data_IF_723129945162
#
_entry.id   IF_723129945162
#
_cell.length_a   1.000
_cell.length_b   1.000
_cell.length_c   1.000
_cell.angle_alpha   90.00
_cell.angle_beta   90.00
_cell.angle_gamma   90.00
#
_symmetry.space_group_name_H-M   'P 1'
#
loop_
_entity.id
_entity.type
_entity.pdbx_description
1 polymer ?
#
# COMPACT_ATOMS: atom_id res chain seq x y z
N UNK A 1 -12.50 5.99 14.40
CA UNK A 1 -12.12 5.24 13.00
C UNK A 1 -12.11 3.42 13.39
N UNK A 2 -11.21 3.20 14.32
CA UNK A 2 -10.42 1.85 14.31
C UNK A 2 -12.33 1.06 14.46
N UNK A 3 -13.10 0.81 15.46
CA UNK A 3 -13.97 0.33 15.55
C UNK A 3 -14.55 -0.25 14.16
N UNK A 4 -14.73 1.16 13.19
CA UNK A 4 -15.06 1.03 12.25
C UNK A 4 -14.45 -0.48 11.50
N UNK A 5 -13.51 0.02 11.03
CA UNK A 5 -12.55 -0.88 10.80
C UNK A 5 -12.74 -1.98 10.78
N UNK A 6 -12.44 -2.15 12.82
CA UNK A 6 -12.40 -3.81 13.29
C UNK A 6 -13.60 -4.35 12.87
N UNK A 7 -14.89 -3.60 12.48
CA UNK A 7 -16.47 -4.46 12.32
C UNK A 7 -15.76 -5.45 11.02
N UNK A 8 -15.49 -4.57 10.08
CA UNK A 8 -15.32 -5.20 8.82
C UNK A 8 -14.28 -5.60 8.36
N UNK A 9 -13.14 -6.14 9.11
CA UNK A 9 -12.39 -6.57 9.49
C UNK A 9 -12.95 -7.96 9.79
N UNK A 10 -13.81 -8.26 10.36
CA UNK A 10 -14.00 -9.55 11.55
C UNK A 10 -15.19 -9.93 10.45
N UNK A 11 -15.98 -9.23 9.29
CA UNK A 11 -16.91 -9.34 8.64
C UNK A 11 -16.29 -10.20 7.05
N UNK A 12 -14.80 -10.23 7.37
CA UNK A 12 -14.13 -11.10 5.78
C UNK A 12 -13.92 -12.06 6.04
N UNK A 13 -14.38 -13.31 4.80
CA UNK A 13 -14.62 -14.67 5.00
C UNK A 13 -13.44 -15.16 4.07
N UNK A 14 -12.55 -15.50 4.70
CA UNK A 14 -11.26 -16.00 4.24
C UNK A 14 -11.76 -17.71 3.60
N UNK A 15 -10.94 -17.57 2.33
CA UNK A 15 -12.14 -19.19 1.93
C UNK A 15 -11.42 -19.51 0.34
N UNK A 16 -12.19 -20.53 -0.24
CA UNK A 16 -12.14 -20.87 -1.49
C UNK A 16 -12.22 -19.33 -2.40
N UNK A 17 -11.60 -19.58 -3.20
CA UNK A 17 -11.51 -18.67 -4.47
C UNK A 17 -12.51 -18.67 -5.18
N UNK A 18 -13.44 -19.67 -5.68
CA UNK A 18 -14.56 -20.39 -6.02
C UNK A 18 -16.11 -20.29 -5.22
N UNK A 19 -15.65 -20.11 -4.02
CA UNK A 19 -16.75 -19.59 -3.21
C UNK A 19 -17.52 -18.37 -2.99
N UNK A 20 -18.56 -18.26 -3.85
CA UNK A 20 -19.21 -16.74 -4.01
C UNK A 20 -19.38 -16.02 -2.50
N UNK A 21 -19.63 -16.60 -1.19
CA UNK A 21 -19.64 -16.19 0.18
C UNK A 21 -18.12 -15.91 0.44
N UNK A 22 -16.85 -16.31 -0.49
CA UNK A 22 -15.48 -15.67 0.47
C UNK A 22 -15.01 -14.40 -0.29
N UNK A 23 -14.36 -13.63 0.60
CA UNK A 23 -14.34 -12.52 -0.25
C UNK A 23 -12.97 -12.42 -0.32
N UNK A 24 -11.93 -13.11 0.28
CA UNK A 24 -10.47 -13.32 0.23
C UNK A 24 -9.85 -14.66 0.29
N UNK A 25 -9.14 -14.70 -0.65
CA UNK A 25 -8.46 -15.93 -1.13
C UNK A 25 -7.33 -16.51 -0.23
N UNK A 26 -6.47 -17.28 -0.62
CA UNK A 26 -5.32 -17.71 -0.23
C UNK A 26 -4.39 -16.80 -0.74
N UNK A 27 -3.13 -17.03 0.41
CA UNK A 27 -1.28 -16.27 -0.66
C UNK A 27 -1.45 -17.28 -1.55
N UNK A 28 -0.27 -16.75 -2.32
CA UNK A 28 0.46 -17.39 -3.61
C UNK A 28 0.80 -18.58 -3.20
N UNK A 29 1.37 -18.98 -2.13
CA UNK A 29 2.74 -19.94 -2.02
C UNK A 29 2.76 -20.35 -0.08
N UNK A 30 2.80 -21.34 -0.18
CA UNK A 30 3.51 -21.81 1.56
C UNK A 30 4.47 -20.85 1.56
N UNK A 31 5.51 -20.45 1.45
CA UNK A 31 6.62 -19.63 1.24
C UNK A 31 5.99 -18.20 1.96
N UNK A 32 5.28 -17.60 0.87
CA UNK A 32 4.86 -16.03 0.88
C UNK A 32 3.80 -15.91 2.41
N UNK A 33 3.33 -17.46 2.73
CA UNK A 33 2.26 -17.21 4.02
C UNK A 33 3.31 -16.97 5.00
N UNK A 34 4.23 -18.00 4.83
CA UNK A 34 5.24 -18.07 6.32
C UNK A 34 6.07 -16.76 6.16
N UNK A 35 6.42 -15.71 4.95
CA UNK A 35 7.15 -14.30 5.62
C UNK A 35 5.87 -13.67 5.69
N UNK A 36 4.58 -13.47 5.49
CA UNK A 36 3.72 -12.49 5.67
C UNK A 36 3.59 -12.83 7.34
N UNK A 37 3.52 -14.01 7.90
CA UNK A 37 3.59 -14.67 9.63
C UNK A 37 4.20 -13.94 10.12
N UNK A 38 5.73 -14.24 9.52
CA UNK A 38 6.92 -13.50 10.03
C UNK A 38 6.74 -11.93 10.39
N UNK A 39 6.40 -11.20 9.44
CA UNK A 39 5.80 -9.99 9.51
C UNK A 39 4.66 -9.82 10.99
N UNK A 40 4.11 -10.36 10.97
CA UNK A 40 2.87 -10.45 11.74
C UNK A 40 3.49 -10.79 12.71
N UNK A 41 4.12 -11.82 13.19
CA UNK A 41 5.30 -12.30 15.00
C UNK A 41 5.77 -10.51 15.05
N UNK A 42 6.81 -10.09 14.03
CA UNK A 42 7.99 -9.04 14.07
C UNK A 42 7.05 -7.98 14.49
N UNK A 43 5.59 -7.83 14.53
CA UNK A 43 5.02 -6.72 14.53
C UNK A 43 4.34 -6.92 16.39
N UNK A 44 3.86 -7.90 16.25
CA UNK A 44 3.71 -8.62 18.08
C UNK A 44 4.82 -8.36 18.96
N UNK A 45 6.11 -8.75 18.58
CA UNK A 45 7.36 -8.77 19.00
C UNK A 45 7.96 -7.01 19.49
N UNK A 46 7.51 -6.52 18.29
CA UNK A 46 8.07 -4.89 18.76
C UNK A 46 6.94 -4.22 19.54
N UNK A 47 5.82 -4.80 19.87
CA UNK A 47 5.09 -3.93 21.02
C UNK A 47 3.48 -3.60 20.12
N UNK A 48 3.41 -3.38 18.89
CA UNK A 48 2.23 -3.45 18.11
C UNK A 48 0.87 -4.20 18.79
N UNK A 49 -0.03 -3.46 18.96
CA UNK A 49 -1.58 -3.84 19.52
C UNK A 49 -1.67 -4.46 18.53
N UNK A 50 -1.99 -5.73 18.76
CA UNK A 50 -3.24 -6.85 17.73
C UNK A 50 -4.83 -6.60 17.92
N UNK A 51 -5.09 -6.48 17.04
CA UNK A 51 -6.49 -6.00 17.39
C UNK A 51 -7.43 -7.07 16.80
N UNK A 52 -7.07 -7.77 15.56
CA UNK A 52 -7.50 -9.01 15.34
C UNK A 52 -6.77 -9.62 14.46
N UNK A 53 -7.15 -10.43 13.71
CA UNK A 53 -5.92 -11.72 13.13
C UNK A 53 -5.28 -12.23 13.87
N UNK A 54 -3.92 -12.41 13.30
CA UNK A 54 -2.76 -12.83 14.00
C UNK A 54 -1.85 -13.57 12.89
N UNK A 55 -1.50 -14.75 13.62
CA UNK A 55 -0.26 -15.95 12.73
C UNK A 55 -1.25 -16.78 12.35
N UNK A 56 -1.13 -17.12 11.05
CA UNK A 56 -2.20 -18.50 10.80
C UNK A 56 -1.87 -19.64 11.18
N UNK A 57 -3.02 -20.74 10.84
CA UNK A 57 -2.38 -21.75 11.42
C UNK A 57 -1.91 -22.64 10.69
N UNK A 58 -0.57 -23.08 11.23
CA UNK A 58 0.31 -24.56 10.38
C UNK A 58 -0.54 -25.60 10.07
N UNK A 59 -1.57 -26.18 10.24
CA UNK A 59 -2.50 -27.09 9.88
C UNK A 59 -3.56 -27.19 9.17
N UNK A 60 -3.60 -26.05 8.26
CA UNK A 60 -5.22 -25.69 7.34
C UNK A 60 -4.45 -26.05 6.14
N UNK A 61 -5.89 -26.65 5.59
CA UNK A 61 -5.81 -26.85 3.88
C UNK A 61 -5.43 -25.61 3.14
N UNK A 62 -4.25 -25.57 2.45
CA UNK A 62 -4.24 -24.45 1.67
C UNK A 62 -3.61 -23.27 2.63
N UNK A 63 -3.11 -22.04 1.70
CA UNK A 63 -2.29 -21.17 2.40
C UNK A 63 -2.54 -19.74 2.83
N UNK A 64 -3.99 -19.79 3.73
CA UNK A 64 -4.51 -19.13 3.77
C UNK A 64 -4.16 -17.55 5.20
N UNK A 65 -3.90 -16.73 4.78
CA UNK A 65 -3.54 -15.70 6.06
C UNK A 65 -5.16 -15.25 6.42
N UNK A 66 -4.74 -14.87 8.14
CA UNK A 66 -5.92 -14.37 8.97
C UNK A 66 -5.70 -12.50 8.47
N UNK A 67 -6.65 -11.78 8.41
CA UNK A 67 -7.00 -10.57 8.01
C UNK A 67 -6.40 -10.00 9.16
N UNK A 68 -5.98 -9.38 9.18
CA UNK A 68 -4.81 -8.86 10.55
C UNK A 68 -4.84 -6.95 10.53
N UNK A 69 -4.98 -6.70 11.51
CA UNK A 69 -5.54 -5.34 12.09
C UNK A 69 -4.59 -5.14 13.24
N UNK A 70 -3.23 -4.10 13.36
CA UNK A 70 -2.62 -3.81 14.29
C UNK A 70 -3.17 -2.05 14.45
N UNK A 71 -3.00 -1.97 16.04
CA UNK A 71 -2.97 -0.20 16.30
C UNK A 71 -1.51 0.16 17.25
N UNK A 72 -1.59 1.29 17.47
CA UNK A 72 -0.54 1.77 17.93
C UNK A 72 0.67 1.98 17.32
N UNK A 73 0.94 1.62 16.04
CA UNK A 73 2.15 1.24 15.44
C UNK A 73 3.41 2.80 15.97
N UNK A 74 4.57 2.45 15.82
CA UNK A 74 5.80 3.48 15.78
C UNK A 74 5.96 3.57 14.59
N UNK A 75 6.72 4.65 13.84
CA UNK A 75 7.55 4.82 12.94
C UNK A 75 8.31 3.59 12.49
N UNK A 76 9.38 3.77 13.18
CA UNK A 76 10.58 2.54 13.39
C UNK A 76 10.39 1.33 13.58
N UNK A 77 8.97 0.63 13.49
CA UNK A 77 8.92 -0.56 13.56
C UNK A 77 8.61 -1.49 12.09
N UNK A 78 9.44 -2.64 12.24
CA UNK A 78 9.61 -3.23 10.76
C UNK A 78 8.29 -3.41 9.82
N UNK A 79 7.26 -3.35 10.65
CA UNK A 79 6.11 -3.63 9.97
C UNK A 79 5.07 -2.01 9.73
N UNK A 80 5.89 -1.45 9.85
CA UNK A 80 5.42 0.37 9.63
C UNK A 80 6.79 0.30 8.17
N UNK A 81 7.91 -0.23 8.23
CA UNK A 81 8.71 0.59 7.00
C UNK A 81 9.14 -0.60 5.96
N UNK A 82 8.61 -1.99 6.39
CA UNK A 82 8.38 -2.80 5.19
C UNK A 82 7.29 -3.37 4.58
N UNK A 83 7.46 -3.26 3.09
CA UNK A 83 6.38 -4.36 2.91
C UNK A 83 6.00 -5.88 2.68
N UNK A 84 5.00 -5.90 3.81
CA UNK A 84 4.16 -7.41 3.89
C UNK A 84 3.88 -7.60 2.77
N UNK A 85 3.19 -7.48 1.92
CA UNK A 85 2.45 -7.73 0.78
C UNK A 85 1.16 -8.87 1.62
N UNK A 86 0.93 -8.82 2.32
CA UNK A 86 -0.34 -9.75 2.96
C UNK A 86 -1.48 -8.76 3.63
N UNK A 87 -2.32 -9.86 3.76
CA UNK A 87 -3.60 -8.67 4.41
C UNK A 87 -4.14 -8.17 5.68
N UNK A 88 -2.18 -7.42 5.72
CA UNK A 88 -2.09 -6.55 7.13
C UNK A 88 -1.89 -4.98 6.92
N UNK A 89 -3.34 -4.34 8.05
CA UNK A 89 -3.32 -3.27 8.40
C UNK A 89 -2.45 -2.82 9.44
N UNK A 90 -1.96 -1.80 9.51
CA UNK A 90 -0.97 -1.10 10.44
C UNK A 90 -1.85 0.36 10.56
N UNK A 91 -1.72 0.82 11.70
CA UNK A 91 -2.68 2.37 12.02
C UNK A 91 -1.34 3.09 13.29
N UNK A 92 -0.96 4.21 12.54
CA UNK A 92 -0.22 5.20 12.96
C UNK A 92 -1.14 6.42 13.64
N UNK A 93 -1.20 6.81 14.52
CA UNK A 93 -2.09 8.07 14.99
C UNK A 93 -1.16 9.05 14.61
N UNK A 94 -1.53 10.18 14.11
CA UNK A 94 -0.89 11.61 13.77
C UNK A 94 -2.35 12.98 14.61
N UNK A 95 -1.25 13.83 15.04
CA UNK A 95 -2.30 14.92 15.29
C UNK A 95 -2.60 16.07 14.63
N UNK A 96 -1.54 16.33 13.53
CA UNK A 96 -2.09 16.93 12.31
C UNK A 96 -1.33 16.82 11.19
N UNK A 97 -1.31 17.47 9.92
CA UNK A 97 -1.09 17.56 8.77
C UNK A 97 0.53 17.37 8.46
N UNK A 98 0.83 18.88 9.25
CA UNK A 98 2.68 18.42 9.03
C UNK A 98 3.21 17.46 9.39
N UNK A 99 3.08 16.20 11.04
CA UNK A 99 2.88 15.26 11.13
C UNK A 99 2.45 13.97 10.10
N UNK A 100 1.50 13.84 9.55
CA UNK A 100 1.18 13.41 8.82
C UNK A 100 1.83 13.12 7.66
N UNK A 101 2.12 14.32 7.38
CA UNK A 101 3.21 14.59 5.79
C UNK A 101 4.52 13.77 6.41
N UNK A 102 5.12 14.16 7.32
CA UNK A 102 6.42 13.63 7.72
C UNK A 102 6.68 12.20 7.61
N UNK A 103 5.26 11.46 8.66
CA UNK A 103 5.46 10.19 9.09
C UNK A 103 5.22 9.62 7.69
N UNK A 104 4.58 10.17 6.90
CA UNK A 104 3.85 9.53 5.30
C UNK A 104 4.96 9.19 4.41
N UNK A 105 6.23 10.18 4.41
CA UNK A 105 7.45 10.87 4.31
C UNK A 105 8.18 9.78 4.13
N UNK A 106 8.58 9.49 5.45
CA UNK A 106 9.57 8.66 6.21
C UNK A 106 8.97 7.07 5.77
N UNK A 107 9.39 6.96 4.23
CA UNK A 107 9.27 5.84 4.26
C UNK A 107 10.33 5.54 2.60
N UNK A 108 11.04 4.33 2.18
CA UNK A 108 11.75 4.47 1.14
C UNK A 108 10.92 4.21 0.42
N UNK A 109 10.09 3.85 0.19
CA UNK A 109 8.69 3.84 -0.79
C UNK A 109 7.94 4.90 -1.36
N UNK A 110 7.18 5.19 -2.47
CA UNK A 110 6.47 6.38 -2.91
C UNK A 110 5.38 5.86 -3.76
N UNK A 111 5.08 4.95 -3.81
CA UNK A 111 4.08 4.16 -4.99
C UNK A 111 2.26 4.87 -5.15
N UNK A 112 2.06 4.67 -3.93
CA UNK A 112 0.85 5.39 -4.04
C UNK A 112 0.39 5.96 -2.63
N UNK A 113 -0.16 7.12 -2.30
CA UNK A 113 -1.15 7.51 -1.31
C UNK A 113 -2.94 7.82 -1.45
N UNK A 114 -3.30 7.43 -0.15
CA UNK A 114 -4.41 8.17 -0.24
C UNK A 114 -5.07 9.27 0.93
N UNK A 115 -5.52 10.27 0.59
CA UNK A 115 -6.42 11.49 1.59
C UNK A 115 -7.63 11.25 1.79
N UNK A 116 -8.10 11.44 2.96
CA UNK A 116 -9.55 11.45 3.31
C UNK A 116 -9.91 12.63 4.13
N UNK A 117 -10.74 13.24 3.20
CA UNK A 117 -11.16 15.06 4.03
C UNK A 117 -12.16 15.35 2.96
N UNK A 118 -12.99 16.19 4.26
CA UNK A 118 -14.17 17.06 3.57
C UNK A 118 -13.59 18.82 2.93
N UNK A 119 -11.83 19.22 3.61
CA UNK A 119 -11.67 19.94 3.31
C UNK A 119 -10.94 20.34 2.23
N UNK A 120 -10.98 21.10 0.96
CA UNK A 120 -10.57 21.13 -0.68
C UNK A 120 -8.98 21.55 -0.04
N UNK A 121 -8.70 22.72 0.57
CA UNK A 121 -7.48 23.66 1.10
C UNK A 121 -6.41 22.11 1.38
N UNK A 122 -6.80 21.21 2.05
CA UNK A 122 -6.25 20.11 3.19
C UNK A 122 -5.57 19.09 2.07
N UNK A 123 -6.99 18.77 1.08
CA UNK A 123 -6.83 17.37 0.43
C UNK A 123 -5.17 18.19 -0.64
N UNK A 124 -5.37 19.42 -1.20
CA UNK A 124 -4.72 19.95 -2.10
C UNK A 124 -3.02 20.21 -1.89
N UNK A 125 -3.02 20.38 -0.43
CA UNK A 125 -1.64 20.55 0.66
C UNK A 125 -1.65 19.50 0.50
N UNK A 126 -2.45 18.39 1.04
CA UNK A 126 -1.45 16.98 1.58
C UNK A 126 -1.03 16.38 0.24
N UNK A 127 -1.49 16.46 -0.92
CA UNK A 127 -1.86 15.68 -2.13
C UNK A 127 -0.14 16.20 -2.77
N UNK A 128 -0.05 17.27 -2.75
CA UNK A 128 0.91 18.13 -3.26
C UNK A 128 2.49 17.52 -2.02
N UNK A 129 2.20 17.45 -0.98
CA UNK A 129 3.22 17.44 -0.53
C UNK A 129 3.81 16.08 0.09
N UNK A 130 2.55 14.57 -0.53
CA UNK A 130 3.12 13.54 -0.34
C UNK A 130 4.05 12.88 -1.40
N UNK A 131 4.91 11.99 -0.95
CA UNK A 131 6.10 12.03 -2.13
C UNK A 131 5.99 10.69 -2.83
N UNK A 132 4.70 10.56 -3.25
CA UNK A 132 4.28 9.35 -4.50
C UNK A 132 3.51 9.94 -5.95
N UNK A 133 4.08 8.81 -6.74
CA UNK A 133 3.49 9.08 -8.24
C UNK A 133 2.03 8.98 -7.93
N UNK A 134 1.47 8.35 -7.34
CA UNK A 134 -0.69 8.89 -7.35
C UNK A 134 -0.63 9.11 -5.52
N UNK A 135 -1.09 10.39 -6.03
CA UNK A 135 -2.30 10.86 -4.99
C UNK A 135 -3.94 10.69 -5.45
N UNK A 136 -4.29 9.85 -4.08
CA UNK A 136 -6.09 10.21 -4.53
C UNK A 136 -6.61 10.80 -3.48
N UNK A 137 -7.64 11.25 -3.90
CA UNK A 137 -8.50 12.05 -2.59
C UNK A 137 -9.79 11.03 -2.74
N UNK A 138 -10.68 10.79 -1.04
CA UNK A 138 -11.38 10.51 -1.01
C UNK A 138 -12.04 9.01 -1.24
N UNK A 139 -10.60 8.38 -2.13
CA UNK A 139 -10.95 6.89 -2.76
C UNK A 139 -9.64 6.37 -2.34
N UNK A 140 -9.73 5.22 -2.48
CA UNK A 140 -8.44 4.52 -3.29
C UNK A 140 -8.06 4.09 -5.19
N UNK A 141 -7.71 4.19 -5.69
CA UNK A 141 -7.51 4.26 -7.00
C UNK A 141 -6.40 4.52 -7.71
N UNK A 142 -6.00 3.64 -8.75
CA UNK A 142 -4.81 4.10 -9.64
C UNK A 142 -5.09 4.85 -11.17
N UNK A 143 -6.58 5.12 -11.41
CA UNK A 143 -7.47 6.01 -12.46
C UNK A 143 -8.11 4.69 -13.20
N UNK A 144 -7.31 4.88 -14.50
CA UNK A 144 -7.51 4.08 -15.65
C UNK A 144 -6.63 4.20 -16.62
N UNK A 145 -6.34 3.21 -17.89
CA UNK A 145 -5.14 3.43 -18.46
C UNK A 145 -4.63 4.75 -19.32
N UNK A 146 -5.63 5.84 -19.27
CA UNK A 146 -5.07 7.40 -19.14
C UNK A 146 -4.29 8.04 -18.62
N UNK A 147 -4.55 7.44 -17.41
CA UNK A 147 -3.80 7.95 -16.19
C UNK A 147 -2.34 7.42 -15.89
N UNK A 148 -1.50 7.94 -15.89
CA UNK A 148 0.11 7.67 -15.58
C UNK A 148 0.19 7.11 -14.09
N UNK A 149 0.59 5.55 -13.75
CA UNK A 149 1.50 5.22 -12.86
C UNK A 149 2.74 4.76 -12.85
N UNK A 150 3.23 4.81 -11.61
CA UNK A 150 4.64 4.08 -11.47
C UNK A 150 5.13 5.29 -10.41
N UNK A 151 6.56 4.49 -9.10
CA UNK A 151 6.71 5.21 -7.95
C UNK A 151 7.38 6.58 -8.06
N UNK A 152 7.56 6.69 -7.01
CA UNK A 152 8.74 7.82 -6.32
C UNK A 152 9.75 6.69 -5.78
N UNK A 153 10.61 7.24 -5.27
CA UNK A 153 11.85 6.56 -4.61
C UNK A 153 12.48 5.12 -5.00
N UNK A 154 11.97 4.14 -4.16
CA UNK A 154 12.37 3.00 -4.61
C UNK A 154 11.65 2.30 -5.19
N UNK A 155 10.14 3.03 -5.39
CA UNK A 155 8.92 2.69 -5.82
C UNK A 155 8.82 2.27 -7.64
N UNK A 156 10.28 2.66 -7.95
CA UNK A 156 10.18 2.78 -9.41
C UNK A 156 11.38 3.54 -10.18
N UNK A 157 11.63 3.21 -11.40
CA UNK A 157 12.99 3.21 -11.99
C UNK A 157 12.80 4.93 -12.52
N UNK A 158 11.68 6.07 -11.99
CA UNK A 158 11.12 7.16 -12.58
C UNK A 158 11.00 7.21 -13.97
N UNK A 159 10.45 6.06 -14.75
CA UNK A 159 9.52 5.74 -15.64
C UNK A 159 8.05 5.79 -15.25
N UNK A 160 7.26 5.39 -15.99
CA UNK A 160 5.68 5.54 -15.86
C UNK A 160 5.36 4.33 -16.86
N UNK A 161 4.12 3.56 -16.10
CA UNK A 161 3.13 2.67 -16.99
C UNK A 161 1.80 3.60 -17.71
N UNK A 162 1.25 2.87 -18.20
CA UNK A 162 -0.19 3.58 -18.63
C UNK A 162 0.02 4.90 -19.10
N UNK A 163 -0.98 5.82 -19.49
CA UNK A 163 -0.80 7.31 -20.26
C UNK A 163 -0.26 7.22 -21.67
N UNK A 164 0.44 8.33 -21.93
CA UNK A 164 0.59 8.72 -23.02
C UNK A 164 2.38 8.48 -22.68
N UNK A 165 2.97 8.62 -21.67
CA UNK A 165 4.01 8.70 -20.61
C UNK A 165 4.91 7.75 -20.57
N UNK A 166 4.39 6.17 -20.52
CA UNK A 166 4.72 5.32 -20.90
C UNK A 166 5.40 4.86 -22.49
N UNK A 167 4.65 5.48 -23.65
CA UNK A 167 5.71 5.56 -24.40
C UNK A 167 7.17 5.80 -24.84
N UNK A 168 7.32 6.65 -23.56
CA UNK A 168 8.83 7.19 -23.27
C UNK A 168 9.91 6.10 -23.27
N UNK A 169 9.26 4.92 -22.32
CA UNK A 169 9.87 4.25 -22.42
C UNK A 169 10.21 3.26 -23.51
N UNK A 170 9.71 2.96 -24.17
CA UNK A 170 9.38 2.26 -25.55
C UNK A 170 9.50 2.95 -26.88
N UNK A 171 10.60 4.43 -26.91
CA UNK A 171 10.63 5.30 -28.03
C UNK A 171 12.51 5.51 -27.97
N UNK A 172 13.03 5.57 -28.71
CA UNK A 172 14.60 5.81 -28.93
C UNK A 172 14.63 7.64 -29.47
N UNK A 173 15.25 9.01 -29.26
CA UNK A 173 15.38 9.92 -29.92
C UNK A 173 16.33 9.76 -30.78
N UNK A 174 16.51 10.28 -32.01
CA UNK A 174 17.81 10.31 -33.28
C UNK A 174 17.48 11.55 -33.67
N UNK A 175 18.49 12.39 -33.45
CA UNK A 175 18.29 13.60 -34.34
C UNK A 175 19.28 13.31 -35.55
N UNK A 176 19.22 13.87 -36.59
CA UNK A 176 19.27 13.81 -37.61
C UNK A 176 19.84 15.51 -38.58
N UNK A 177 20.64 15.97 -37.85
CA UNK A 177 21.06 17.64 -38.78
C UNK A 177 22.03 17.49 -40.23
N UNK A 178 21.22 18.50 -41.13
CA UNK A 178 20.96 18.40 -42.25
C UNK A 178 22.05 20.00 -42.66
N UNK A 179 23.20 20.35 -42.90
CA UNK A 179 23.77 21.76 -43.12
C UNK A 179 23.51 21.52 -45.10
N UNK A 180 23.29 22.72 -45.57
CA UNK A 180 23.84 23.45 -47.46
C UNK A 180 23.78 24.34 -47.25
N UNK A 181 25.24 24.21 -47.55
CA UNK A 181 25.84 25.80 -48.43
C UNK A 181 25.09 26.44 -49.39
#
# INVERSE_FOLDING_TARGET
>A
FLDKVIKKVKKLKVGDPLDLKSNMGSMISKGHLQTVDGYIQKGIDEGARLLSGGVSNNKQKGFYAKPTLFDGLKENMTIAQEEIFGPVLGVLTVKNDEEALKVASNSKYGLHASVFTQDINRAFHLAKGLPCGTVSVNTFSEGDIKTPFGGYKQSGSLSRDQGTEALNSFLQTKTIWISHN
#
